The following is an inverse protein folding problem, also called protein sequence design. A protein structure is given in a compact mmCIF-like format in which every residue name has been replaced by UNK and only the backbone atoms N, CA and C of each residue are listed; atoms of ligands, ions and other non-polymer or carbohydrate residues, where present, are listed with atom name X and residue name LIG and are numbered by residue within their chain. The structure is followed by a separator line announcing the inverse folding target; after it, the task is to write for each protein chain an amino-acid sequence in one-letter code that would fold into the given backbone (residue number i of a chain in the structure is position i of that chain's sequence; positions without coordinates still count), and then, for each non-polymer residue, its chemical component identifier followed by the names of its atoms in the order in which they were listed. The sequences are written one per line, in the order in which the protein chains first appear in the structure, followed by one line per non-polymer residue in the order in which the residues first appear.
data_IF_202372112831
#
_entry.id   IF_202372112831
#
_cell.length_a   1.000
_cell.length_b   1.000
_cell.length_c   1.000
_cell.angle_alpha   90.00
_cell.angle_beta   90.00
_cell.angle_gamma   90.00
#
_symmetry.space_group_name_H-M   'P 1'
#
loop_
_entity.id
_entity.type
_entity.pdbx_description
1 polymer ?
#
# COMPACT_ATOMS: atom_id res chain seq x y z
N UNK A 1 26.15 -40.24 -63.25
CA UNK A 1 25.32 -39.36 -62.60
C UNK A 1 26.02 -39.22 -61.15
N UNK A 2 27.11 -38.17 -61.35
CA UNK A 2 27.88 -38.26 -60.00
C UNK A 2 27.51 -37.28 -59.03
N UNK A 3 27.10 -37.72 -57.53
CA UNK A 3 26.47 -36.90 -56.86
C UNK A 3 27.52 -36.29 -56.40
N UNK A 4 28.06 -35.22 -56.37
CA UNK A 4 29.10 -34.16 -55.65
C UNK A 4 28.59 -34.25 -54.09
N UNK A 5 29.31 -35.18 -53.15
CA UNK A 5 28.95 -34.65 -51.53
C UNK A 5 29.99 -33.72 -51.74
N UNK A 6 29.84 -32.67 -50.91
CA UNK A 6 30.30 -31.70 -50.98
C UNK A 6 30.56 -31.50 -49.62
N UNK A 7 31.85 -31.96 -48.99
CA UNK A 7 32.33 -32.24 -47.32
C UNK A 7 31.87 -30.84 -46.71
N UNK A 8 32.07 -29.67 -47.10
CA UNK A 8 32.33 -28.40 -46.64
C UNK A 8 31.14 -27.69 -46.17
N UNK A 9 29.76 -28.44 -46.39
CA UNK A 9 28.42 -27.93 -46.21
C UNK A 9 28.30 -28.72 -44.63
N UNK A 10 28.55 -29.88 -44.33
CA UNK A 10 28.51 -29.73 -42.98
C UNK A 10 28.86 -29.02 -41.79
N UNK A 11 29.91 -29.00 -41.86
CA UNK A 11 30.84 -27.68 -40.69
C UNK A 11 30.55 -26.72 -40.69
N UNK A 12 30.20 -26.20 -42.05
CA UNK A 12 29.10 -24.50 -41.83
C UNK A 12 27.60 -24.75 -41.55
N UNK A 13 27.14 -25.74 -41.73
CA UNK A 13 25.95 -26.02 -40.89
C UNK A 13 25.80 -25.92 -39.58
N UNK A 14 27.08 -26.95 -38.94
CA UNK A 14 26.98 -26.85 -37.03
C UNK A 14 28.00 -25.56 -36.54
N UNK A 15 28.30 -24.49 -37.22
CA UNK A 15 28.55 -23.08 -37.01
C UNK A 15 27.43 -21.98 -36.88
N UNK A 16 26.75 -22.87 -37.77
CA UNK A 16 25.00 -21.82 -37.85
C UNK A 16 24.05 -22.08 -36.76
N UNK A 17 24.90 -23.29 -36.11
CA UNK A 17 23.91 -23.97 -34.96
C UNK A 17 24.23 -23.30 -33.80
N UNK A 18 25.92 -23.29 -33.55
CA UNK A 18 26.50 -23.05 -32.75
C UNK A 18 25.87 -20.90 -32.21
N UNK A 19 25.78 -20.33 -33.22
CA UNK A 19 25.30 -18.84 -33.03
C UNK A 19 23.81 -19.00 -32.79
N UNK A 20 23.11 -19.74 -33.02
CA UNK A 20 21.75 -19.87 -32.27
C UNK A 20 21.46 -20.08 -31.27
N UNK A 21 22.04 -20.78 -30.62
CA UNK A 21 22.20 -21.28 -29.40
C UNK A 21 22.22 -19.97 -28.31
N UNK A 22 22.96 -19.06 -28.01
CA UNK A 22 22.80 -17.47 -27.87
C UNK A 22 21.30 -16.48 -27.51
N UNK A 23 20.92 -17.07 -28.64
CA UNK A 23 19.17 -16.09 -28.42
C UNK A 23 18.41 -16.76 -27.37
N UNK A 24 18.35 -17.05 -26.19
CA UNK A 24 18.37 -17.09 -25.23
C UNK A 24 16.94 -15.89 -24.94
N UNK A 25 15.74 -15.87 -24.94
CA UNK A 25 15.02 -15.31 -24.36
C UNK A 25 15.31 -14.95 -22.53
N UNK A 26 14.97 -13.07 -23.11
CA UNK A 26 15.39 -12.19 -21.73
C UNK A 26 14.62 -12.67 -20.55
N UNK A 27 15.64 -13.29 -19.13
CA UNK A 27 15.34 -13.34 -17.69
C UNK A 27 14.57 -14.76 -17.58
N UNK A 28 14.36 -15.62 -16.25
CA UNK A 28 13.88 -16.60 -15.96
C UNK A 28 12.25 -15.73 -15.53
N UNK A 29 10.94 -17.02 -16.02
CA UNK A 29 10.13 -16.92 -15.51
C UNK A 29 10.15 -16.89 -13.96
N UNK A 30 9.07 -15.93 -13.57
CA UNK A 30 8.83 -15.77 -11.97
C UNK A 30 8.50 -17.24 -11.57
N UNK A 31 9.37 -17.47 -10.60
CA UNK A 31 8.96 -18.31 -9.35
C UNK A 31 8.78 -18.15 -7.93
N UNK A 32 7.51 -18.24 -7.50
CA UNK A 32 6.86 -18.13 -6.26
C UNK A 32 7.60 -18.90 -5.01
N UNK A 33 8.68 -17.94 -4.19
CA UNK A 33 9.79 -18.71 -2.99
C UNK A 33 8.69 -19.25 -2.70
N UNK A 34 9.31 -20.49 -1.96
CA UNK A 34 8.26 -22.15 -1.22
C UNK A 34 8.55 -21.07 -0.07
N UNK A 35 7.32 -21.33 0.60
CA UNK A 35 6.72 -20.88 1.72
C UNK A 35 8.15 -21.41 3.57
N UNK A 36 7.60 -20.71 4.37
CA UNK A 36 9.10 -21.12 5.40
C UNK A 36 8.55 -22.54 5.76
N UNK A 37 9.39 -23.03 6.64
CA UNK A 37 8.95 -24.61 6.93
C UNK A 37 8.53 -24.56 7.76
N UNK A 38 7.73 -23.57 8.88
CA UNK A 38 7.33 -23.23 9.52
C UNK A 38 5.86 -23.68 9.37
N UNK A 39 5.28 -24.71 10.17
CA UNK A 39 3.78 -25.53 9.60
C UNK A 39 2.72 -24.83 11.05
N UNK A 40 3.72 -24.35 11.96
CA UNK A 40 3.28 -23.79 12.90
C UNK A 40 3.38 -22.61 13.92
N UNK A 41 2.97 -21.87 14.39
CA UNK A 41 3.04 -20.60 15.58
C UNK A 41 3.20 -20.45 16.70
N UNK A 42 2.59 -21.62 17.15
CA UNK A 42 3.10 -22.43 18.86
C UNK A 42 3.52 -23.50 18.97
N UNK A 43 4.32 -23.62 19.93
CA UNK A 43 5.00 -25.18 20.83
C UNK A 43 3.23 -26.09 20.93
N UNK A 44 3.67 -27.11 20.78
CA UNK A 44 2.56 -28.16 21.07
C UNK A 44 1.51 -28.19 20.29
N UNK A 45 0.42 -29.37 20.21
CA UNK A 45 -0.57 -29.20 19.55
C UNK A 45 -1.54 -27.89 19.44
N UNK A 46 -1.91 -27.45 18.94
CA UNK A 46 -2.85 -26.66 18.58
C UNK A 46 -4.51 -27.07 19.16
N UNK A 47 -4.88 -26.22 19.85
CA UNK A 47 -5.92 -26.41 20.75
C UNK A 47 -6.93 -26.53 19.95
N UNK A 48 -8.00 -27.16 19.56
CA UNK A 48 -9.14 -26.91 18.97
C UNK A 48 -10.20 -26.34 19.04
N UNK A 49 -10.28 -26.09 20.71
CA UNK A 49 -10.52 -25.28 21.34
C UNK A 49 -10.05 -23.79 22.14
N UNK A 50 -10.65 -22.72 21.75
CA UNK A 50 -9.86 -21.89 22.97
C UNK A 50 -10.90 -21.64 24.12
N UNK A 51 -10.11 -21.21 24.92
CA UNK A 51 -11.48 -20.93 26.39
C UNK A 51 -11.84 -19.43 25.93
N UNK A 52 -13.07 -19.56 25.66
CA UNK A 52 -14.12 -17.44 26.10
C UNK A 52 -14.67 -17.54 26.96
N UNK A 53 -14.68 -16.62 27.44
CA UNK A 53 -15.22 -16.23 28.73
C UNK A 53 -16.35 -17.06 28.96
N UNK A 54 -17.80 -17.13 27.95
CA UNK A 54 -18.72 -18.11 28.18
C UNK A 54 -19.16 -19.10 26.91
N UNK A 55 -18.22 -19.26 25.90
CA UNK A 55 -18.47 -20.35 24.96
C UNK A 55 -16.70 -20.56 24.45
N UNK A 56 -16.83 -21.82 23.66
CA UNK A 56 -15.69 -22.62 23.42
C UNK A 56 -15.36 -22.05 22.17
N UNK A 57 -14.35 -21.62 21.92
CA UNK A 57 -14.11 -20.90 20.56
C UNK A 57 -13.19 -22.25 19.80
N UNK A 58 -13.74 -22.06 18.12
CA UNK A 58 -13.10 -23.21 17.45
C UNK A 58 -12.22 -22.66 16.25
N UNK A 59 -11.10 -22.65 16.15
CA UNK A 59 -10.24 -22.48 15.24
C UNK A 59 -10.55 -23.26 14.04
N UNK A 60 -11.05 -22.49 13.05
CA UNK A 60 -11.37 -22.60 11.83
C UNK A 60 -10.36 -22.16 10.91
N UNK A 61 -9.31 -23.48 10.39
CA UNK A 61 -8.28 -23.35 9.44
C UNK A 61 -8.45 -22.72 8.07
N UNK A 62 -9.52 -22.79 7.80
CA UNK A 62 -9.86 -22.57 6.06
C UNK A 62 -11.11 -21.89 6.09
N UNK A 63 -11.23 -21.08 7.48
CA UNK A 63 -12.71 -20.02 6.98
C UNK A 63 -11.23 -18.48 6.21
N UNK A 64 -12.02 -17.45 5.24
CA UNK A 64 -11.15 -16.85 5.20
C UNK A 64 -11.98 -15.51 6.09
N UNK A 65 -10.51 -14.26 6.02
CA UNK A 65 -11.17 -13.72 7.20
C UNK A 65 -11.44 -12.49 6.41
N UNK A 66 -12.99 -11.93 6.62
CA UNK A 66 -13.74 -11.22 6.44
C UNK A 66 -13.28 -10.12 5.96
N UNK A 67 -13.86 -9.17 4.89
CA UNK A 67 -13.03 -7.97 5.14
C UNK A 67 -13.43 -7.03 5.70
N UNK A 68 -14.85 -7.11 6.34
CA UNK A 68 -15.37 -6.22 7.46
C UNK A 68 -15.30 -6.70 9.14
N UNK A 69 -14.15 -7.34 9.30
CA UNK A 69 -13.82 -7.76 10.46
C UNK A 69 -13.90 -7.01 11.41
N UNK A 70 -14.26 -5.90 11.34
CA UNK A 70 -14.43 -5.25 12.98
C UNK A 70 -16.27 -5.57 12.94
N UNK A 71 -17.01 -5.81 12.40
CA UNK A 71 -18.24 -5.89 12.46
C UNK A 71 -18.42 -7.32 13.39
N UNK A 72 -17.46 -7.75 13.87
CA UNK A 72 -17.37 -8.97 14.50
C UNK A 72 -17.12 -8.16 16.53
N UNK A 73 -16.83 -6.64 16.54
CA UNK A 73 -17.24 -6.27 18.07
C UNK A 73 -18.83 -5.65 17.74
N UNK A 74 -19.75 -6.58 16.82
CA UNK A 74 -21.16 -6.19 16.95
C UNK A 74 -21.50 -4.57 17.28
N UNK A 75 -20.71 -3.42 17.32
CA UNK A 75 -21.31 -1.94 17.28
C UNK A 75 -21.97 -1.35 16.31
N UNK A 76 -22.92 -0.88 16.16
CA UNK A 76 -23.34 -0.49 14.93
C UNK A 76 -22.33 1.79 15.07
N UNK A 77 -22.20 2.34 16.24
CA UNK A 77 -21.40 2.80 15.85
C UNK A 77 -20.10 3.25 15.44
N UNK A 78 -19.59 1.96 15.76
CA UNK A 78 -18.14 1.52 15.24
C UNK A 78 -18.22 1.65 13.91
N UNK A 79 -18.82 0.53 13.53
CA UNK A 79 -19.42 0.41 11.96
C UNK A 79 -19.16 1.95 11.70
N UNK A 80 -20.45 2.75 11.37
CA UNK A 80 -20.11 3.59 10.85
C UNK A 80 -19.20 4.60 10.52
N UNK A 81 -18.30 5.06 12.21
CA UNK A 81 -16.69 5.75 12.06
C UNK A 81 -16.00 4.88 10.99
N UNK A 82 -15.98 3.37 10.93
CA UNK A 82 -15.20 2.85 10.26
C UNK A 82 -15.34 3.58 8.69
N UNK A 83 -16.66 2.97 8.37
CA UNK A 83 -17.17 3.48 6.73
C UNK A 83 -16.64 5.14 7.02
N UNK A 84 -17.06 5.86 7.74
CA UNK A 84 -16.80 7.40 7.08
C UNK A 84 -15.01 7.45 7.20
N UNK A 85 -14.82 6.76 7.85
CA UNK A 85 -13.21 6.85 7.76
C UNK A 85 -12.92 6.69 6.79
N UNK A 86 -13.26 5.01 5.93
CA UNK A 86 -12.79 4.20 4.57
C UNK A 86 -13.28 5.31 3.54
N UNK A 87 -13.88 5.95 3.91
CA UNK A 87 -14.63 7.05 2.91
C UNK A 87 -13.87 8.34 2.77
N UNK A 88 -13.77 9.22 3.96
CA UNK A 88 -12.91 9.97 3.60
C UNK A 88 -11.34 10.57 4.28
N UNK A 89 -10.89 8.82 4.57
CA UNK A 89 -9.28 9.12 4.66
C UNK A 89 -8.36 9.69 3.52
N UNK A 90 -7.59 10.83 3.41
CA UNK A 90 -6.81 11.17 2.44
C UNK A 90 -5.57 10.03 1.87
N UNK A 91 -5.28 9.11 3.10
CA UNK A 91 -4.50 7.94 3.14
C UNK A 91 -4.84 6.73 1.94
N UNK A 92 -5.86 6.70 2.42
CA UNK A 92 -6.88 5.18 1.55
C UNK A 92 -6.75 6.21 0.14
N UNK A 93 -7.46 7.40 0.07
CA UNK A 93 -7.46 8.19 -1.08
C UNK A 93 -5.99 8.27 -1.66
N UNK A 94 -4.86 8.45 -1.71
CA UNK A 94 -3.82 8.35 -1.71
C UNK A 94 -3.49 6.65 -2.06
N UNK A 95 -3.46 6.08 -1.71
CA UNK A 95 -3.39 4.56 -2.06
C UNK A 95 -4.05 4.49 -3.58
N UNK A 96 -5.51 4.66 -3.28
CA UNK A 96 -6.25 4.42 -4.57
C UNK A 96 -5.69 5.45 -5.93
N UNK A 97 -5.43 5.94 -5.45
CA UNK A 97 -4.46 7.04 -6.88
C UNK A 97 -3.51 6.35 -7.28
N UNK A 98 -2.34 5.96 -6.54
CA UNK A 98 -1.54 5.20 -6.70
C UNK A 98 -1.83 4.30 -7.86
N UNK A 99 -2.56 3.53 -7.68
CA UNK A 99 -3.14 2.38 -8.25
C UNK A 99 -3.54 2.51 -9.32
N UNK A 100 -4.44 3.39 -9.64
CA UNK A 100 -4.63 3.88 -10.85
C UNK A 100 -3.97 4.88 -11.34
N UNK A 101 -2.60 5.42 -11.24
CA UNK A 101 -1.62 5.86 -11.88
C UNK A 101 -0.64 4.74 -12.26
N UNK A 102 -0.61 3.68 -11.88
CA UNK A 102 0.50 2.07 -11.68
C UNK A 102 -1.06 1.89 -13.36
N UNK A 103 -1.78 1.85 -13.08
CA UNK A 103 -2.91 1.06 -13.98
C UNK A 103 -2.48 2.12 -15.59
N UNK A 104 -3.17 3.10 -15.55
CA UNK A 104 -2.98 3.96 -16.55
C UNK A 104 -1.56 3.72 -17.06
N UNK A 105 -0.51 4.12 -16.47
CA UNK A 105 1.01 4.55 -17.10
C UNK A 105 1.35 2.68 -17.68
N UNK A 106 0.57 1.36 -16.87
CA UNK A 106 0.93 0.07 -17.78
C UNK A 106 0.13 0.25 -18.73
N UNK A 107 -1.10 1.12 -18.87
CA UNK A 107 -1.75 0.75 -20.53
C UNK A 107 -1.16 1.62 -21.46
N UNK A 108 -1.08 3.21 -21.42
CA UNK A 108 -0.36 3.58 -21.94
C UNK A 108 1.04 2.78 -22.48
N UNK A 109 1.52 2.28 -21.54
CA UNK A 109 3.14 1.65 -22.26
C UNK A 109 2.35 0.47 -23.24
N UNK A 110 1.47 -0.53 -22.88
CA UNK A 110 1.54 -1.71 -23.29
C UNK A 110 1.20 -1.42 -25.08
N UNK A 111 -0.08 -0.27 -25.63
CA UNK A 111 0.51 -0.24 -27.31
C UNK A 111 1.89 0.02 -27.56
N UNK A 112 2.43 1.30 -27.28
CA UNK A 112 3.85 1.69 -27.16
C UNK A 112 4.91 0.54 -27.38
N UNK A 113 4.95 -1.01 -26.51
CA UNK A 113 5.31 -1.96 -26.58
C UNK A 113 5.25 -2.71 -27.62
N UNK A 114 4.22 -2.98 -27.65
CA UNK A 114 3.33 -4.43 -28.62
C UNK A 114 3.24 -3.72 -29.87
N UNK A 115 2.93 -2.90 -30.27
CA UNK A 115 2.31 -2.20 -31.68
C UNK A 115 3.32 -1.25 -32.47
N UNK A 116 3.79 -1.31 -33.66
CA UNK A 116 4.10 -0.03 -34.46
C UNK A 116 3.92 1.10 -33.81
N UNK A 117 4.56 2.44 -33.50
CA UNK A 117 4.30 3.49 -33.40
C UNK A 117 4.58 4.23 -34.81
N UNK A 118 3.40 5.40 -35.21
CA UNK A 118 2.79 5.84 -35.98
C UNK A 118 3.05 7.34 -35.91
N UNK A 119 3.91 8.28 -35.84
CA UNK A 119 4.09 9.81 -35.89
C UNK A 119 3.58 10.42 -37.29
N UNK A 120 3.26 11.65 -37.12
CA UNK A 120 3.05 12.45 -38.20
C UNK A 120 3.51 13.88 -37.63
N UNK A 121 4.60 14.47 -38.32
CA UNK A 121 5.59 15.90 -38.26
C UNK A 121 5.36 16.96 -39.26
N UNK A 122 5.03 18.11 -38.88
CA UNK A 122 4.95 19.47 -39.99
C UNK A 122 6.48 19.96 -39.45
N UNK A 123 6.99 20.45 -39.85
CA UNK A 123 7.98 21.48 -39.38
C UNK A 123 8.07 22.57 -40.38
N UNK A 124 8.37 23.89 -40.07
CA UNK A 124 9.12 24.71 -40.35
C UNK A 124 10.15 24.87 -39.89
N UNK A 125 11.60 25.32 -40.48
CA UNK A 125 12.76 26.11 -40.34
C UNK A 125 13.18 27.13 -41.21
N UNK A 126 13.30 28.39 -40.31
CA UNK A 126 13.99 29.49 -41.10
C UNK A 126 15.47 29.57 -41.06
N UNK A 127 16.71 29.56 -42.14
CA UNK A 127 17.77 29.20 -41.75
C UNK A 127 17.94 30.15 -42.86
N UNK A 128 19.67 30.60 -42.15
CA UNK A 128 20.41 31.79 -43.24
C UNK A 128 21.64 30.97 -43.24
N UNK A 129 21.92 30.82 -44.37
CA UNK A 129 23.06 29.96 -44.68
C UNK A 129 24.11 31.13 -45.43
N UNK A 130 25.33 31.18 -44.81
CA UNK A 130 26.58 31.69 -45.25
C UNK A 130 27.22 31.17 -46.28
N UNK A 131 27.82 31.38 -47.50
CA UNK A 131 28.43 30.53 -48.17
C UNK A 131 29.65 30.47 -47.36
N UNK A 132 30.65 31.46 -46.73
CA UNK A 132 31.97 31.72 -46.47
C UNK A 132 32.08 30.77 -45.27
N UNK A 133 31.17 30.00 -44.60
CA UNK A 133 31.08 28.98 -43.48
C UNK A 133 31.35 27.62 -43.92
N UNK A 134 31.10 27.51 -45.23
CA UNK A 134 31.66 25.95 -46.30
C UNK A 134 32.71 26.37 -47.05
N UNK A 135 33.31 27.72 -47.39
CA UNK A 135 34.72 27.95 -47.94
C UNK A 135 34.14 28.39 -49.28
N UNK A 136 32.94 28.74 -49.59
CA UNK A 136 32.81 29.30 -50.98
C UNK A 136 32.54 30.87 -50.80
N UNK A 137 32.79 31.29 -52.27
CA UNK A 137 32.16 32.89 -51.60
C UNK A 137 31.23 33.05 -52.35
N UNK A 138 30.15 33.84 -51.26
CA UNK A 138 28.83 34.48 -51.82
C UNK A 138 28.12 35.33 -50.67
N UNK A 139 27.00 35.64 -51.21
CA UNK A 139 26.00 36.86 -50.12
C UNK A 139 25.22 35.46 -48.74
N UNK A 140 25.21 35.82 -47.50
CA UNK A 140 23.97 34.83 -46.78
C UNK A 140 22.58 34.82 -47.88
N UNK A 141 22.25 33.65 -47.75
CA UNK A 141 20.97 33.35 -48.14
C UNK A 141 20.08 33.07 -46.84
N UNK A 142 18.68 33.67 -47.16
CA UNK A 142 17.78 33.05 -46.19
C UNK A 142 16.98 32.43 -46.79
N UNK A 143 16.21 31.53 -46.33
CA UNK A 143 15.14 30.45 -46.60
C UNK A 143 14.11 29.87 -45.64
N UNK A 144 12.95 29.50 -46.05
CA UNK A 144 12.49 28.90 -45.04
C UNK A 144 12.07 27.35 -45.66
N UNK A 145 12.50 26.00 -44.83
CA UNK A 145 12.34 24.38 -44.97
C UNK A 145 10.77 24.05 -44.40
N UNK A 146 10.18 24.07 -45.29
CA UNK A 146 9.00 23.27 -44.22
C UNK A 146 8.98 22.07 -44.90
N UNK A 147 8.55 21.28 -43.95
CA UNK A 147 8.88 19.71 -44.27
C UNK A 147 7.78 18.88 -43.61
N UNK A 148 7.02 18.07 -44.13
CA UNK A 148 6.07 16.57 -43.77
C UNK A 148 6.65 15.54 -43.78
N UNK A 149 6.94 14.78 -42.58
CA UNK A 149 6.94 13.45 -42.69
C UNK A 149 6.60 12.51 -41.98
N UNK A 150 5.80 11.34 -41.93
CA UNK A 150 5.47 10.10 -41.54
C UNK A 150 6.22 9.22 -41.22
N UNK A 151 6.94 9.36 -39.88
CA UNK A 151 7.47 8.25 -39.14
C UNK A 151 6.86 6.76 -38.68
N UNK A 152 7.02 5.60 -38.96
CA UNK A 152 6.63 4.61 -38.69
C UNK A 152 7.63 3.84 -37.90
N UNK A 153 7.87 3.87 -36.57
CA UNK A 153 8.49 2.81 -35.48
C UNK A 153 8.42 1.77 -35.15
N UNK A 154 8.86 0.29 -35.38
CA UNK A 154 8.41 -0.78 -34.53
C UNK A 154 9.78 -1.50 -33.85
N UNK A 155 9.73 -2.13 -32.90
CA UNK A 155 10.71 -2.94 -32.55
C UNK A 155 10.34 -3.92 -32.14
N UNK A 156 10.96 -5.00 -32.86
CA UNK A 156 11.02 -6.40 -33.02
C UNK A 156 11.18 -6.89 -31.37
N UNK A 157 10.28 -7.54 -30.78
CA UNK A 157 10.85 -8.32 -29.36
C UNK A 157 11.06 -9.76 -29.37
N UNK A 158 12.57 -9.79 -30.61
CA UNK A 158 12.52 -11.30 -30.44
C UNK A 158 12.88 -11.92 -29.21
N UNK A 159 13.51 -11.40 -28.36
CA UNK A 159 14.11 -12.11 -27.42
C UNK A 159 13.13 -11.21 -26.23
N UNK A 160 12.35 -10.69 -25.98
CA UNK A 160 11.29 -11.10 -24.83
C UNK A 160 11.35 -9.29 -24.23
N UNK A 161 11.85 -8.60 -24.19
CA UNK A 161 12.14 -7.56 -23.44
C UNK A 161 11.36 -6.41 -23.16
N UNK A 162 10.43 -6.54 -24.27
CA UNK A 162 9.15 -5.60 -24.22
C UNK A 162 8.12 -6.31 -23.29
N UNK A 163 8.27 -7.72 -23.49
CA UNK A 163 7.23 -8.39 -22.75
C UNK A 163 7.30 -8.61 -21.60
N UNK A 164 8.92 -8.41 -20.95
CA UNK A 164 9.26 -8.62 -19.55
C UNK A 164 8.74 -7.40 -18.98
N UNK A 165 9.39 -5.96 -19.74
CA UNK A 165 9.37 -4.67 -19.40
C UNK A 165 7.52 -4.49 -18.80
N UNK A 166 6.66 -5.48 -19.67
CA UNK A 166 5.34 -5.09 -19.39
C UNK A 166 4.89 -6.01 -18.59
N UNK A 167 5.19 -7.00 -18.24
CA UNK A 167 5.10 -8.02 -17.09
C UNK A 167 5.81 -7.37 -15.40
N UNK A 168 6.63 -6.80 -16.02
CA UNK A 168 7.14 -6.10 -14.42
C UNK A 168 5.97 -4.65 -14.05
N UNK A 169 5.79 -4.07 -15.03
CA UNK A 169 4.44 -3.16 -14.91
C UNK A 169 3.19 -3.58 -14.24
N UNK A 170 2.84 -4.88 -14.54
CA UNK A 170 1.74 -5.29 -14.50
C UNK A 170 1.89 -6.16 -12.95
N UNK A 171 3.26 -6.48 -12.44
CA UNK A 171 3.34 -7.01 -11.21
C UNK A 171 3.37 -5.98 -10.08
N UNK A 172 3.56 -4.38 -10.68
CA UNK A 172 4.10 -3.18 -10.13
C UNK A 172 2.67 -2.89 -9.80
N UNK A 173 1.76 -2.99 -10.55
CA UNK A 173 0.26 -3.09 -10.63
C UNK A 173 -0.39 -3.99 -9.52
N UNK A 174 0.00 -4.91 -9.50
CA UNK A 174 -0.32 -5.98 -8.35
C UNK A 174 0.05 -5.47 -6.90
N UNK A 175 1.49 -5.17 -7.31
CA UNK A 175 1.96 -4.52 -5.64
C UNK A 175 0.95 -3.35 -5.17
N UNK A 176 0.85 -2.40 -5.81
CA UNK A 176 -0.12 -1.10 -5.69
C UNK A 176 -1.55 -1.58 -5.27
N UNK A 177 -2.29 -2.94 -5.62
CA UNK A 177 -3.43 -3.30 -5.11
C UNK A 177 -3.44 -3.78 -3.45
N UNK A 178 -1.76 -4.34 -3.43
CA UNK A 178 -1.82 -4.83 -2.23
C UNK A 178 -1.79 -4.01 -1.17
N UNK A 179 -0.71 -2.78 -1.52
CA UNK A 179 -0.62 -1.11 -0.75
C UNK A 179 -1.97 -0.82 -0.20
N UNK A 180 -3.10 -0.57 -1.22
CA UNK A 180 -4.89 -0.49 -1.17
C UNK A 180 -5.02 -1.16 -0.07
N UNK A 181 -5.14 -2.33 0.10
CA UNK A 181 -5.56 -3.42 1.12
C UNK A 181 -4.98 -3.28 1.78
N UNK A 182 -3.38 -3.04 2.21
CA UNK A 182 -2.65 -2.77 3.54
C UNK A 182 -3.17 -1.42 4.48
N UNK A 183 -3.11 -0.60 3.84
CA UNK A 183 -3.73 1.05 3.80
C UNK A 183 -4.99 0.64 4.39
N UNK A 184 -6.50 0.30 4.29
CA UNK A 184 -7.63 0.08 4.13
C UNK A 184 -7.55 -0.69 5.51
N UNK A 185 -6.88 -1.64 5.65
CA UNK A 185 -6.73 -2.56 6.88
C UNK A 185 -6.05 -2.14 8.37
N UNK A 186 -4.96 -1.68 8.03
CA UNK A 186 -4.48 -0.24 8.89
C UNK A 186 -5.47 0.63 8.95
N UNK A 187 -5.99 1.65 8.45
CA UNK A 187 -6.91 2.44 9.00
C UNK A 187 -8.28 1.93 9.89
N UNK A 188 -8.43 0.31 9.40
CA UNK A 188 -9.39 0.13 10.18
C UNK A 188 -9.23 -0.29 11.43
N UNK A 189 -8.04 -0.87 11.64
CA UNK A 189 -6.94 -1.25 12.73
C UNK A 189 -6.98 0.04 13.70
N UNK A 190 -6.36 1.00 13.78
CA UNK A 190 -6.29 2.47 13.77
C UNK A 190 -7.57 3.05 14.90
N UNK A 191 -8.72 2.85 13.82
CA UNK A 191 -9.95 3.62 13.89
C UNK A 191 -10.59 2.58 15.07
N UNK A 192 -10.44 1.15 15.13
CA UNK A 192 -10.83 0.30 16.47
C UNK A 192 -9.94 0.76 17.50
N UNK A 193 -8.57 0.13 17.48
CA UNK A 193 -8.15 0.83 18.84
C UNK A 193 -8.39 2.31 19.38
N UNK A 194 -8.25 3.15 18.89
CA UNK A 194 -8.61 4.29 19.28
C UNK A 194 -9.94 4.75 19.80
N UNK A 195 -11.05 3.81 18.99
CA UNK A 195 -12.57 3.48 19.68
C UNK A 195 -12.40 3.35 21.12
N UNK A 196 -11.79 1.92 21.30
CA UNK A 196 -11.97 1.21 22.31
C UNK A 196 -11.31 1.61 23.58
N UNK A 197 -9.99 2.97 23.00
CA UNK A 197 -9.06 3.26 24.15
C UNK A 197 -10.22 4.73 24.40
N UNK A 198 -10.66 5.37 23.61
CA UNK A 198 -12.01 6.37 23.75
C UNK A 198 -12.67 5.76 24.90
N UNK A 199 -13.55 4.83 24.59
CA UNK A 199 -14.43 3.76 25.45
C UNK A 199 -13.49 3.43 26.61
N UNK A 200 -12.56 3.05 26.53
CA UNK A 200 -12.11 2.99 28.17
C UNK A 200 -11.60 4.11 28.89
N UNK A 201 -10.87 5.02 28.48
CA UNK A 201 -11.00 6.77 29.01
C UNK A 201 -12.61 7.60 29.68
N UNK A 202 -13.43 7.43 28.94
CA UNK A 202 -14.41 7.48 29.36
C UNK A 202 -14.93 6.88 30.58
N UNK A 203 -14.70 5.78 30.58
CA UNK A 203 -15.22 5.06 31.68
C UNK A 203 -14.99 4.96 32.82
N UNK A 204 -13.22 5.57 32.53
CA UNK A 204 -12.21 5.76 33.72
C UNK A 204 -12.53 7.17 34.42
N UNK A 205 -13.32 8.01 33.70
CA UNK A 205 -13.31 9.48 33.71
C UNK A 205 -15.17 9.40 34.95
N UNK A 206 -15.66 8.41 34.00
CA UNK A 206 -16.80 8.38 35.43
C UNK A 206 -17.21 7.74 36.31
N UNK A 207 -15.75 6.83 36.36
CA UNK A 207 -15.22 6.41 37.70
C UNK A 207 -14.86 6.76 38.89
N UNK A 208 -13.74 7.97 38.28
CA UNK A 208 -13.15 8.96 38.78
C UNK A 208 -14.19 9.92 39.83
N UNK A 209 -15.27 10.59 38.81
CA UNK A 209 -16.62 11.25 39.25
C UNK A 209 -17.40 10.77 40.22
N UNK A 210 -17.41 9.31 39.87
CA UNK A 210 -18.11 8.63 41.08
C UNK A 210 -17.52 8.51 42.63
N UNK A 211 -16.51 8.42 42.70
CA UNK A 211 -15.34 8.48 43.47
C UNK A 211 -15.48 9.84 44.25
N UNK A 212 -15.12 10.85 43.31
CA UNK A 212 -14.84 12.16 43.93
C UNK A 212 -16.56 12.60 44.78
N UNK A 213 -17.32 11.63 44.01
CA UNK A 213 -18.75 12.37 44.49
C UNK A 213 -19.28 11.77 46.10
N UNK A 214 -18.45 10.20 45.99
CA UNK A 214 -18.91 9.60 47.26
C UNK A 214 -17.72 10.34 48.29
N UNK A 215 -16.30 10.84 48.19
CA UNK A 215 -15.64 11.28 48.86
C UNK A 215 -15.84 12.99 49.32
N UNK A 216 -16.86 13.44 48.72
CA UNK A 216 -17.36 14.53 49.03
C UNK A 216 -18.66 14.61 49.88
N UNK A 217 -19.43 13.78 49.58
CA UNK A 217 -20.43 13.05 50.28
C UNK A 217 -19.55 12.20 51.91
N UNK A 218 -18.85 11.73 51.63
CA UNK A 218 -17.78 11.35 52.77
C UNK A 218 -17.54 12.59 54.08
N UNK A 219 -16.99 13.33 53.19
CA UNK A 219 -16.18 14.92 53.69
C UNK A 219 -17.58 15.67 54.62
N UNK A 220 -18.95 15.68 53.97
CA UNK A 220 -20.10 16.13 54.45
C UNK A 220 -20.45 15.41 55.68
N UNK A 221 -20.35 14.47 55.82
CA UNK A 221 -20.81 13.47 57.07
C UNK A 221 -19.60 13.90 58.28
N UNK A 222 -18.35 14.00 57.49
CA UNK A 222 -17.48 14.32 58.54
C UNK A 222 -17.44 15.88 59.55
N UNK A 223 -17.75 16.53 58.62
CA UNK A 223 -18.04 18.06 58.93
C UNK A 223 -19.20 18.30 59.75
N UNK A 224 -20.66 17.46 60.01
CA UNK A 224 -21.41 17.38 60.78
C UNK A 224 -20.96 16.54 61.87
N UNK A 225 -20.29 15.26 61.72
CA UNK A 225 -19.72 15.01 63.08
C UNK A 225 -18.70 15.23 63.79
N UNK A 226 -18.18 16.45 63.16
CA UNK A 226 -17.11 17.28 64.27
C UNK A 226 -17.97 17.92 64.55
N UNK A 227 -18.90 19.31 63.99
CA UNK A 227 -19.27 19.81 64.49
C UNK A 227 -20.52 19.58 66.00
N UNK A 228 -20.56 18.24 66.07
CA UNK A 228 -21.34 17.62 66.98
C UNK A 228 -20.60 17.13 68.49
N UNK A 229 -18.96 17.44 68.23
CA UNK A 229 -17.80 17.08 68.79
C UNK A 229 -17.92 15.61 68.79
N UNK A 230 -18.13 14.48 68.04
CA UNK A 230 -17.71 13.25 67.35
C UNK A 230 -16.79 12.65 67.04
N UNK A 231 -16.09 13.61 66.32
CA UNK A 231 -14.67 12.97 65.24
C UNK A 231 -13.50 14.49 65.56
N UNK A 232 -11.79 14.12 65.86
CA UNK A 232 -11.23 15.21 65.22
C UNK A 232 -11.38 16.15 64.20
N UNK A 233 -10.97 17.48 64.30
CA UNK A 233 -10.57 18.29 63.09
C UNK A 233 -9.76 17.83 61.76
N UNK A 234 -8.82 16.92 62.83
CA UNK A 234 -7.42 16.12 61.78
C UNK A 234 -8.33 15.36 60.97
N UNK A 235 -9.03 14.45 61.11
CA UNK A 235 -10.21 13.93 60.59
C UNK A 235 -10.87 14.89 59.19
N UNK A 236 -11.29 15.23 59.42
CA UNK A 236 -11.96 16.34 58.32
C UNK A 236 -10.88 17.03 57.22
N UNK A 237 -9.64 16.93 57.61
CA UNK A 237 -8.68 17.98 57.02
C UNK A 237 -7.97 16.69 56.28
N UNK A 238 -7.98 15.55 57.10
CA UNK A 238 -7.57 14.38 55.66
C UNK A 238 -8.04 13.97 54.88
N UNK A 239 -9.88 13.89 54.96
CA UNK A 239 -10.17 13.76 54.04
C UNK A 239 -11.05 14.50 53.29
N UNK A 240 -10.51 16.07 53.37
CA UNK A 240 -10.45 17.23 52.71
C UNK A 240 -8.99 17.21 51.73
N UNK A 241 -8.03 16.64 52.23
CA UNK A 241 -6.83 16.76 51.58
C UNK A 241 -7.36 15.44 50.42
N UNK A 242 -7.82 14.53 50.45
CA UNK A 242 -7.65 13.27 49.87
C UNK A 242 -8.89 13.47 48.52
N UNK A 243 -10.05 14.48 49.18
CA UNK A 243 -10.96 14.57 47.69
C UNK A 243 -10.43 15.89 47.01
N UNK A 244 -9.39 16.50 47.59
CA UNK A 244 -8.72 17.33 46.85
C UNK A 244 -7.51 17.07 45.72
N UNK A 245 -6.87 15.65 46.20
CA UNK A 245 -6.02 14.80 45.59
C UNK A 245 -6.93 14.24 44.08
N UNK A 246 -7.79 13.86 44.63
CA UNK A 246 -9.06 13.31 43.45
C UNK A 246 -9.25 14.41 42.41
N UNK A 247 -9.82 14.90 43.17
CA UNK A 247 -9.95 16.50 42.13
C UNK A 247 -8.44 16.57 41.10
N UNK A 248 -7.82 16.13 41.42
CA UNK A 248 -6.35 16.55 40.71
C UNK A 248 -6.24 16.02 39.70
N UNK A 249 -6.94 14.77 39.99
CA UNK A 249 -6.70 13.50 38.87
C UNK A 249 -7.42 13.45 37.76
N UNK A 250 -8.46 13.91 38.06
CA UNK A 250 -9.87 14.42 37.19
C UNK A 250 -9.31 15.60 36.10
N UNK A 251 -8.93 15.31 34.64
CA UNK A 251 -8.97 16.24 33.78
C UNK A 251 -9.99 17.45 33.47
#
# INVERSE_FOLDING_TARGET
MNRTDNPSVLPALACLLVLFSGCAMVGPNFTKPAAPDMVRYTEGDQPATASGHDKSQTFNKNQEVQADWWKLFHSTALNDLIEAGLKNNPSVAAAEAALNNALESTNAQRSNLMIPAVNAQVGETRQRLSPEAFGFPGNPNTFSLTNASVDVSYTLDFFGANRRQLESMEAQVAAERYLLQAARVTLTANIVTTAIREAALREQLRASDAVERLESKTLSILETREKLGAISQTEVQLQRATLAQTRATIP
#
